data_IF_662513203905
#
_entry.id   IF_662513203905
#
_cell.length_a   1.000
_cell.length_b   1.000
_cell.length_c   1.000
_cell.angle_alpha   90.00
_cell.angle_beta   90.00
_cell.angle_gamma   90.00
#
_symmetry.space_group_name_H-M   'P 1'
#
loop_
_entity.id
_entity.type
_entity.pdbx_description
1 polymer ?
#
# COMPACT_ATOMS: atom_id res chain seq x y z
N UNK A 1 -0.93 40.33 4.25
CA UNK A 1 -1.43 39.32 3.94
C UNK A 1 -0.89 38.02 4.26
N UNK A 2 -1.37 37.23 4.89
CA UNK A 2 -0.75 36.27 5.63
C UNK A 2 -1.65 34.95 4.85
N UNK A 3 -1.03 34.16 4.61
CA UNK A 3 -1.37 32.40 4.32
C UNK A 3 -1.29 32.12 5.62
N UNK A 4 -2.25 31.22 5.94
CA UNK A 4 -2.78 29.97 7.37
C UNK A 4 -2.10 29.07 6.30
N UNK A 5 -1.01 28.49 6.59
CA UNK A 5 -0.86 26.74 5.65
C UNK A 5 -1.19 26.08 7.24
N UNK A 6 -1.82 25.44 6.54
CA UNK A 6 -2.79 24.43 7.95
C UNK A 6 -1.47 23.43 8.75
N UNK A 7 -1.71 23.77 9.93
CA UNK A 7 -0.58 23.77 11.05
C UNK A 7 -0.67 21.93 10.75
N UNK A 8 0.83 21.98 10.49
CA UNK A 8 1.75 20.87 10.88
C UNK A 8 2.76 20.46 11.71
N UNK A 9 1.97 20.05 12.96
CA UNK A 9 2.28 20.02 13.99
C UNK A 9 3.67 18.94 14.33
N UNK A 10 5.09 19.64 14.06
CA UNK A 10 6.09 18.54 14.83
C UNK A 10 6.52 18.41 16.23
N UNK A 11 6.34 17.33 17.10
CA UNK A 11 6.15 17.04 17.73
C UNK A 11 7.43 15.83 18.25
N UNK A 12 7.99 16.37 19.18
CA UNK A 12 9.64 15.51 19.35
C UNK A 12 8.88 15.11 20.83
N UNK A 13 8.36 13.67 20.67
CA UNK A 13 7.90 13.28 22.21
C UNK A 13 8.16 12.34 22.11
N UNK A 14 9.06 11.44 23.27
CA UNK A 14 9.22 10.62 23.85
C UNK A 14 8.09 9.45 23.61
N UNK A 15 8.69 7.99 23.87
CA UNK A 15 7.82 6.69 23.95
C UNK A 15 6.28 6.98 24.31
N UNK A 16 5.50 7.87 23.80
CA UNK A 16 3.91 7.81 24.40
C UNK A 16 3.52 6.25 23.72
N UNK A 17 3.31 4.96 24.71
CA UNK A 17 2.64 3.46 24.23
C UNK A 17 1.29 4.17 23.44
N UNK A 18 1.21 4.17 22.30
CA UNK A 18 0.13 3.96 21.50
C UNK A 18 -1.05 3.63 22.15
N UNK A 19 -1.86 4.70 22.75
CA UNK A 19 -3.11 3.86 23.58
C UNK A 19 -3.65 2.93 22.01
N UNK A 20 -3.92 1.49 22.52
CA UNK A 20 -4.50 0.54 21.70
C UNK A 20 -6.25 1.19 21.57
N UNK A 21 -6.88 1.79 20.34
CA UNK A 21 -7.64 1.66 20.63
C UNK A 21 -8.63 0.47 21.05
N UNK A 22 -9.56 0.30 21.86
CA UNK A 22 -10.29 -0.76 22.58
C UNK A 22 -11.34 -0.56 21.72
N UNK A 23 -11.46 -2.24 20.61
CA UNK A 23 -12.80 -2.43 20.07
C UNK A 23 -13.79 -2.19 20.71
N UNK A 24 -14.63 -1.09 20.16
CA UNK A 24 -16.24 -1.38 21.49
C UNK A 24 -16.75 -2.51 21.36
N UNK A 25 -16.88 -2.96 22.78
CA UNK A 25 -17.62 -4.82 22.39
C UNK A 25 -18.79 -4.75 21.97
N UNK A 26 -19.37 -5.47 20.88
CA UNK A 26 -20.51 -5.60 20.40
C UNK A 26 -20.52 -6.07 19.40
N UNK A 27 -19.67 -6.82 18.76
CA UNK A 27 -19.62 -8.27 17.67
C UNK A 27 -18.90 -9.10 18.18
N UNK A 28 -19.42 -10.59 18.65
CA UNK A 28 -18.85 -11.51 18.55
C UNK A 28 -18.21 -11.86 17.08
N UNK A 29 -16.59 -11.73 17.48
CA UNK A 29 -15.55 -11.98 16.11
C UNK A 29 -16.24 -13.52 15.31
N UNK A 30 -16.66 -13.27 14.13
CA UNK A 30 -16.63 -14.73 13.41
C UNK A 30 -15.60 -15.62 13.68
N UNK A 31 -16.17 -16.89 14.18
CA UNK A 31 -14.50 -18.04 14.29
C UNK A 31 -13.73 -17.86 13.31
N UNK A 32 -12.39 -17.74 13.55
CA UNK A 32 -10.95 -17.96 12.82
C UNK A 32 -11.24 -18.69 11.72
N UNK A 33 -11.93 -19.66 12.16
CA UNK A 33 -11.81 -21.46 11.19
C UNK A 33 -13.03 -21.17 10.56
N UNK A 34 -13.90 -20.57 10.35
CA UNK A 34 -15.24 -20.10 9.34
C UNK A 34 -14.52 -19.54 8.27
N UNK A 35 -14.03 -18.47 8.81
CA UNK A 35 -13.04 -17.47 7.71
C UNK A 35 -12.14 -18.22 6.70
N UNK A 36 -11.64 -18.57 7.47
CA UNK A 36 -10.05 -19.42 6.72
C UNK A 36 -11.08 -21.09 5.80
N UNK A 37 -11.72 -21.62 6.33
CA UNK A 37 -12.62 -22.42 5.25
C UNK A 37 -13.17 -21.43 4.54
N UNK A 38 -14.10 -20.36 4.67
CA UNK A 38 -14.17 -19.92 3.50
C UNK A 38 -13.49 -19.22 2.33
N UNK A 39 -12.49 -19.13 2.62
CA UNK A 39 -11.33 -18.44 2.28
C UNK A 39 -10.95 -19.43 1.53
N UNK A 40 -10.49 -20.96 1.73
CA UNK A 40 -9.99 -21.90 0.96
C UNK A 40 -10.80 -22.45 -0.04
N UNK A 41 -11.96 -22.52 0.09
CA UNK A 41 -13.49 -23.16 -0.67
C UNK A 41 -13.35 -22.18 -1.71
N UNK A 42 -13.53 -20.81 -1.47
CA UNK A 42 -13.14 -19.72 -2.49
C UNK A 42 -11.98 -19.76 -2.95
N UNK A 43 -10.60 -20.23 -2.87
CA UNK A 43 -9.55 -20.66 -3.49
C UNK A 43 -9.74 -21.85 -4.36
N UNK A 44 -10.37 -22.93 -4.00
CA UNK A 44 -10.27 -23.75 -4.61
C UNK A 44 -11.33 -23.76 -5.56
N UNK A 45 -13.14 -23.35 -5.80
CA UNK A 45 -13.42 -22.89 -6.91
C UNK A 45 -12.85 -22.08 -7.70
N UNK A 46 -12.19 -20.91 -7.35
CA UNK A 46 -11.19 -20.16 -8.46
C UNK A 46 -10.32 -20.67 -8.97
N UNK A 47 -9.70 -22.10 -8.71
CA UNK A 47 -8.90 -22.91 -9.24
C UNK A 47 -9.48 -23.58 -10.39
N UNK A 48 -10.85 -23.90 -10.35
CA UNK A 48 -11.42 -24.37 -11.77
C UNK A 48 -11.77 -23.29 -12.55
N UNK A 49 -11.67 -22.16 -12.89
CA UNK A 49 -11.78 -21.03 -13.16
C UNK A 49 -10.65 -21.08 -14.35
N UNK A 50 -10.84 -20.78 -15.52
CA UNK A 50 -8.92 -20.56 -16.41
C UNK A 50 -8.36 -19.42 -15.83
N UNK A 51 -7.03 -18.90 -15.56
CA UNK A 51 -6.19 -18.37 -14.81
C UNK A 51 -6.64 -17.01 -15.26
N UNK A 52 -6.53 -16.56 -16.96
CA UNK A 52 -6.83 -15.22 -17.34
C UNK A 52 -8.16 -14.21 -16.79
N UNK A 53 -8.96 -15.75 -16.12
CA UNK A 53 -10.48 -15.20 -15.41
C UNK A 53 -10.44 -14.85 -14.55
N UNK A 54 -9.63 -15.42 -13.94
CA UNK A 54 -9.81 -15.70 -12.14
C UNK A 54 -10.29 -14.12 -11.77
N UNK A 55 -8.91 -13.04 -12.21
CA UNK A 55 -8.94 -11.79 -11.98
C UNK A 55 -10.42 -10.81 -11.72
N UNK A 56 -10.69 -10.97 -12.99
CA UNK A 56 -12.08 -10.72 -12.91
C UNK A 56 -13.31 -11.02 -12.41
N UNK A 57 -13.47 -12.39 -12.19
CA UNK A 57 -14.38 -12.96 -11.21
C UNK A 57 -13.72 -12.72 -9.21
N UNK A 58 -12.42 -12.47 -9.23
CA UNK A 58 -12.21 -12.01 -7.81
C UNK A 58 -12.41 -10.36 -7.08
N UNK A 59 -12.61 -9.45 -8.84
CA UNK A 59 -13.23 -8.03 -8.85
C UNK A 59 -14.78 -8.58 -8.84
N UNK A 60 -15.62 -9.66 -9.28
CA UNK A 60 -17.40 -9.85 -9.07
C UNK A 60 -17.01 -10.16 -7.64
N UNK A 61 -16.40 -11.26 -7.11
CA UNK A 61 -16.68 -11.11 -5.95
C UNK A 61 -16.31 -10.36 -5.07
N UNK A 62 -15.36 -9.38 -5.11
CA UNK A 62 -15.28 -8.95 -3.80
C UNK A 62 -16.34 -7.72 -3.73
N UNK A 63 -17.05 -7.28 -4.89
CA UNK A 63 -18.05 -6.67 -4.80
C UNK A 63 -19.63 -7.14 -4.24
N UNK A 64 -19.64 -8.15 -4.23
CA UNK A 64 -20.26 -9.04 -3.87
C UNK A 64 -20.82 -9.23 -2.02
N UNK A 65 -18.80 -9.62 -1.82
CA UNK A 65 -18.82 -9.52 -0.18
C UNK A 65 -19.06 -8.35 0.13
N UNK A 66 -18.61 -7.23 -0.43
CA UNK A 66 -18.12 -5.87 0.60
C UNK A 66 -19.19 -5.91 1.80
N UNK A 67 -20.56 -6.42 1.47
CA UNK A 67 -21.26 -5.86 2.96
C UNK A 67 -20.79 -6.92 3.74
N UNK A 68 -20.18 -7.71 3.58
CA UNK A 68 -20.33 -9.07 4.59
C UNK A 68 -18.89 -8.81 5.20
N UNK A 69 -17.62 -8.33 4.39
CA UNK A 69 -16.55 -7.79 5.04
C UNK A 69 -16.74 -6.75 5.73
N UNK A 70 -17.30 -5.72 5.64
CA UNK A 70 -17.49 -4.55 6.44
C UNK A 70 -17.29 -4.96 7.84
N UNK A 71 -18.33 -5.91 8.52
CA UNK A 71 -18.92 -6.62 9.45
C UNK A 71 -17.51 -7.08 10.09
N UNK A 72 -16.54 -7.69 9.41
CA UNK A 72 -14.96 -7.87 9.83
C UNK A 72 -14.34 -6.78 10.51
N UNK A 73 -13.24 -7.30 11.64
CA UNK A 73 -12.99 -5.79 12.37
C UNK A 73 -11.56 -5.83 11.27
N UNK A 74 -10.71 -6.97 10.27
CA UNK A 74 -9.92 -6.33 10.00
C UNK A 74 -10.25 -5.41 8.58
N UNK A 75 -11.36 -5.49 7.96
CA UNK A 75 -11.34 -4.83 6.92
C UNK A 75 -12.04 -3.27 7.89
N UNK A 76 -12.75 -3.36 9.02
CA UNK A 76 -12.40 -1.88 9.81
C UNK A 76 -11.32 -1.42 10.16
N UNK A 77 -10.10 -2.27 10.18
CA UNK A 77 -8.79 -1.65 10.70
C UNK A 77 -8.24 -1.31 9.35
N UNK A 78 -8.70 -1.75 8.33
CA UNK A 78 -7.90 -1.32 6.63
C UNK A 78 -9.03 0.12 6.46
N UNK A 79 -10.35 0.37 6.47
CA UNK A 79 -11.07 1.17 6.42
C UNK A 79 -10.66 2.72 7.33
N UNK A 80 -10.32 2.77 8.25
CA UNK A 80 -9.42 3.45 8.93
C UNK A 80 -8.13 3.76 8.53
N UNK A 81 -7.30 3.15 7.95
CA UNK A 81 -6.19 3.52 7.19
C UNK A 81 -6.69 4.96 6.17
N UNK A 82 -7.89 4.77 5.72
CA UNK A 82 -8.14 6.04 5.05
C UNK A 82 -7.77 6.47 3.75
N UNK A 83 -7.28 5.19 2.72
CA UNK A 83 -6.75 5.37 1.75
C UNK A 83 -7.19 4.59 0.74
N UNK A 84 -8.36 4.06 1.29
CA UNK A 84 -8.99 3.19 0.28
C UNK A 84 -10.70 2.86 -0.09
N UNK A 85 -11.33 2.83 -0.81
CA UNK A 85 -12.54 2.56 -0.98
C UNK A 85 -13.14 1.26 -0.56
N UNK A 86 -14.20 0.84 -0.12
CA UNK A 86 -14.75 -0.54 -0.35
C UNK A 86 -14.72 -1.39 -1.16
N UNK A 87 -14.78 -0.95 -2.02
CA UNK A 87 -14.22 -2.06 -3.34
C UNK A 87 -13.01 -2.30 -3.46
N UNK A 88 -12.07 -1.49 -2.65
CA UNK A 88 -10.57 -1.91 -2.98
C UNK A 88 -10.12 -2.59 -1.73
N UNK A 89 -10.96 -2.39 -0.52
CA UNK A 89 -10.64 -3.03 1.05
C UNK A 89 -11.04 -4.83 0.33
N UNK A 90 -12.09 -4.77 0.06
CA UNK A 90 -12.59 -6.36 -0.48
C UNK A 90 -11.93 -6.73 -1.60
N UNK A 91 -11.52 -5.95 -2.61
CA UNK A 91 -10.33 -6.38 -3.73
C UNK A 91 -9.91 -6.94 -2.81
N UNK A 92 -8.71 -6.34 -1.64
CA UNK A 92 -7.47 -6.95 -1.45
C UNK A 92 -7.40 -7.81 -0.15
N UNK A 93 -9.05 -8.21 0.16
CA UNK A 93 -8.93 -9.38 0.87
C UNK A 93 -9.35 -10.42 0.03
N UNK A 94 -9.84 -10.35 -0.81
CA UNK A 94 -10.54 -11.63 -1.92
C UNK A 94 -8.58 -11.65 -2.76
N UNK A 95 -7.79 -11.38 -2.95
CA UNK A 95 -6.59 -11.21 -3.48
C UNK A 95 -5.83 -12.17 -2.96
N UNK A 96 -5.33 -11.70 -1.52
CA UNK A 96 -4.80 -12.10 -0.60
C UNK A 96 -5.28 -13.53 -0.21
N UNK A 97 -6.63 -14.08 -0.11
CA UNK A 97 -7.17 -15.07 -0.03
C UNK A 97 -6.51 -16.04 -1.35
N UNK A 98 -6.69 -15.32 -2.14
CA UNK A 98 -6.61 -16.42 -2.91
C UNK A 98 -4.90 -16.57 -3.28
N UNK A 99 -3.98 -15.88 -2.79
CA UNK A 99 -2.69 -15.72 -2.96
C UNK A 99 -2.25 -16.90 -1.91
N UNK A 100 -2.56 -17.16 -0.49
CA UNK A 100 -2.12 -17.66 0.51
C UNK A 100 -2.34 -19.03 0.44
N UNK A 101 -3.91 -18.97 -0.39
CA UNK A 101 -4.53 -20.30 -1.01
C UNK A 101 -3.49 -21.12 -1.95
N UNK A 102 -2.62 -20.04 -2.69
CA UNK A 102 -1.68 -20.44 -4.15
C UNK A 102 -2.71 -20.45 -5.18
N UNK A 103 -3.62 -19.78 -5.42
CA UNK A 103 -4.51 -19.68 -6.32
C UNK A 103 -3.86 -18.84 -7.27
N UNK A 104 -3.15 -19.06 -8.54
CA UNK A 104 -2.71 -18.09 -9.47
C UNK A 104 -3.77 -17.60 -10.26
N UNK A 105 -3.44 -15.95 -10.55
CA UNK A 105 -4.01 -15.10 -11.69
C UNK A 105 -3.43 -14.11 -11.99
N UNK A 106 -3.58 -13.73 -12.88
CA UNK A 106 -2.87 -12.59 -13.83
C UNK A 106 -4.19 -11.39 -13.57
N UNK A 107 -3.67 -10.23 -12.88
CA UNK A 107 -4.31 -8.94 -12.78
C UNK A 107 -4.35 -8.51 -14.37
N UNK A 108 -5.09 -7.37 -14.60
CA UNK A 108 -5.10 -6.50 -15.58
C UNK A 108 -4.73 -5.19 -15.28
N UNK A 109 -3.44 -4.70 -14.63
CA UNK A 109 -2.53 -3.88 -14.50
C UNK A 109 -2.14 -2.73 -15.73
N UNK A 110 -2.84 -1.76 -15.94
CA UNK A 110 -2.46 -0.54 -16.80
C UNK A 110 -1.49 0.37 -15.97
N UNK A 111 -0.08 0.50 -15.96
CA UNK A 111 0.94 1.38 -15.58
C UNK A 111 1.13 2.78 -16.28
N UNK A 112 1.34 3.65 -15.41
CA UNK A 112 1.86 4.80 -15.84
C UNK A 112 2.66 5.47 -15.22
N UNK A 113 3.93 5.96 -16.14
CA UNK A 113 5.01 6.46 -15.45
C UNK A 113 6.16 5.24 -15.04
N UNK A 114 5.98 3.89 -15.65
CA UNK A 114 6.65 3.14 -15.23
C UNK A 114 8.19 3.28 -15.82
N UNK A 115 8.13 4.11 -17.26
CA UNK A 115 9.62 4.19 -17.71
C UNK A 115 10.29 4.67 -16.91
N UNK A 116 9.71 5.61 -16.15
CA UNK A 116 10.86 6.71 -15.19
C UNK A 116 11.58 5.25 -13.87
N UNK A 117 10.93 4.29 -13.48
CA UNK A 117 11.48 3.72 -12.97
C UNK A 117 12.65 2.65 -13.47
N UNK A 118 12.06 2.19 -14.90
CA UNK A 118 13.08 1.62 -15.49
C UNK A 118 14.71 2.11 -16.28
N UNK A 119 14.16 3.97 -16.36
CA UNK A 119 15.24 4.57 -16.37
C UNK A 119 15.97 4.60 -15.08
N UNK A 120 15.30 4.81 -13.75
CA UNK A 120 15.91 4.78 -12.72
C UNK A 120 16.91 3.43 -12.06
N UNK A 121 16.25 1.91 -12.55
CA UNK A 121 16.84 1.62 -12.05
C UNK A 121 17.93 0.61 -13.27
N UNK A 122 17.82 1.62 -14.68
CA UNK A 122 19.10 1.16 -15.21
C UNK A 122 20.36 2.27 -15.32
N UNK A 123 19.87 3.31 -14.33
CA UNK A 123 21.43 3.83 -14.35
C UNK A 123 22.40 3.49 -12.88
N UNK A 124 21.80 2.16 -12.29
CA UNK A 124 22.78 1.50 -11.44
C UNK A 124 22.69 2.13 -9.65
N UNK A 125 22.19 3.51 -10.09
CA UNK A 125 21.79 4.03 -8.51
C UNK A 125 20.79 3.41 -7.62
N UNK A 126 20.72 3.30 -6.28
CA UNK A 126 19.74 2.26 -5.69
C UNK A 126 18.37 3.29 -6.06
N UNK A 127 17.10 2.45 -5.73
CA UNK A 127 15.71 2.74 -6.14
C UNK A 127 15.39 2.48 -4.75
N UNK A 128 14.38 3.71 -4.31
CA UNK A 128 13.47 3.68 -3.48
C UNK A 128 11.94 3.86 -3.58
N UNK A 129 11.04 2.92 -4.08
CA UNK A 129 9.48 3.57 -4.02
C UNK A 129 8.92 3.01 -3.07
N UNK A 130 8.07 4.62 -3.02
CA UNK A 130 7.49 4.70 -1.45
C UNK A 130 5.55 4.66 -2.25
N UNK A 131 5.09 3.80 -1.54
CA UNK A 131 3.32 4.28 -1.81
C UNK A 131 2.64 4.04 0.05
N UNK A 132 1.71 4.55 -0.43
CA UNK A 132 0.87 4.73 0.76
C UNK A 132 0.35 3.16 1.36
N UNK A 133 -0.22 3.05 2.40
CA UNK A 133 -0.06 1.62 2.61
C UNK A 133 -2.15 1.17 2.51
N UNK A 134 -1.97 1.10 0.41
CA UNK A 134 -3.43 1.33 0.17
C UNK A 134 -3.67 -0.57 -0.40
N UNK A 135 -5.04 -0.67 -0.33
CA UNK A 135 -4.91 -2.45 -0.40
C UNK A 135 -4.50 -2.65 -1.68
N UNK A 136 -4.31 -2.31 -2.83
CA UNK A 136 -3.72 -2.73 -3.75
C UNK A 136 -2.00 -2.47 -4.65
N UNK A 137 -1.50 -1.83 -3.67
CA UNK A 137 -0.47 -1.25 -3.94
C UNK A 137 0.70 -2.48 -3.83
N UNK A 138 -0.19 -4.48 -3.58
CA UNK A 138 0.22 -5.28 -3.57
C UNK A 138 0.88 -5.87 -5.04
N UNK A 139 0.30 -5.10 -6.03
CA UNK A 139 -0.13 -6.10 -7.09
C UNK A 139 0.63 -4.70 -8.15
N UNK A 140 1.24 -3.85 -7.70
CA UNK A 140 2.62 -3.11 -8.14
C UNK A 140 3.45 -3.83 -7.84
N UNK A 141 4.46 -4.74 -6.61
CA UNK A 141 4.83 -5.68 -6.30
C UNK A 141 4.98 -6.33 -7.16
N UNK A 142 3.92 -7.08 -8.01
CA UNK A 142 3.45 -8.09 -8.70
C UNK A 142 3.85 -7.53 -9.99
N UNK A 143 4.12 -6.68 -10.08
CA UNK A 143 4.09 -5.72 -11.84
C UNK A 143 5.73 -5.68 -11.94
N UNK A 144 6.24 -5.31 -10.95
CA UNK A 144 7.75 -5.44 -10.96
C UNK A 144 8.49 -6.30 -11.35
N UNK A 145 7.31 -7.60 -10.64
CA UNK A 145 8.59 -8.91 -10.80
C UNK A 145 7.61 -9.63 -12.32
N UNK A 146 6.77 -8.88 -12.79
CA UNK A 146 6.40 -9.26 -14.04
C UNK A 146 6.98 -8.74 -15.24
N UNK A 147 7.69 -8.01 -14.81
CA UNK A 147 9.07 -6.93 -15.67
C UNK A 147 10.39 -6.92 -15.59
N UNK A 148 10.24 -8.47 -14.77
CA UNK A 148 11.92 -8.97 -14.64
C UNK A 148 12.79 -8.15 -13.71
N UNK A 149 12.25 -7.01 -12.44
CA UNK A 149 12.49 -6.49 -11.43
C UNK A 149 12.53 -7.23 -10.10
N UNK A 150 13.35 -7.33 -9.30
CA UNK A 150 13.35 -8.08 -8.36
C UNK A 150 13.69 -7.08 -6.90
N UNK A 151 11.82 -6.49 -6.58
CA UNK A 151 12.39 -5.73 -5.75
C UNK A 151 12.44 -6.35 -4.54
N UNK A 152 13.18 -5.31 -3.30
CA UNK A 152 13.43 -5.46 -2.01
C UNK A 152 11.75 -4.50 -1.19
N UNK A 153 11.26 -5.64 -0.60
CA UNK A 153 10.18 -5.09 0.13
C UNK A 153 10.38 -4.81 1.65
N UNK A 154 10.31 -3.91 2.12
CA UNK A 154 9.76 -3.27 3.75
C UNK A 154 8.70 -4.07 4.28
N UNK A 155 8.80 -5.02 5.58
CA UNK A 155 7.38 -5.84 5.66
C UNK A 155 8.08 -6.56 6.39
N UNK A 156 6.81 -6.66 7.85
CA UNK A 156 6.73 -7.61 8.77
C UNK A 156 6.76 -9.41 8.48
N UNK A 157 6.40 -9.23 7.50
CA UNK A 157 6.02 -10.65 7.13
C UNK A 157 7.20 -11.20 5.95
N UNK A 158 7.54 -12.11 6.96
CA UNK A 158 8.97 -12.32 6.19
C UNK A 158 8.77 -13.71 4.53
N UNK A 159 7.06 -13.83 4.87
CA UNK A 159 7.19 -15.33 3.88
C UNK A 159 5.94 -14.58 3.07
N UNK A 160 6.15 -13.26 2.85
CA UNK A 160 5.17 -12.49 1.71
C UNK A 160 5.46 -12.76 0.27
N UNK A 161 4.14 -13.09 -0.39
CA UNK A 161 4.23 -13.96 -1.60
C UNK A 161 3.95 -12.82 -2.55
N UNK A 162 4.35 -12.53 -3.87
CA UNK A 162 3.62 -12.28 -4.58
C UNK A 162 2.69 -12.31 -5.47
N UNK A 163 1.80 -11.15 -5.56
CA UNK A 163 0.13 -11.68 -5.59
C UNK A 163 -0.17 -12.50 -6.51
N UNK A 164 -0.84 -13.18 -6.71
CA UNK A 164 -1.32 -14.53 -7.66
C UNK A 164 -0.12 -15.42 -8.26
N UNK A 165 0.98 -15.39 -7.29
CA UNK A 165 1.67 -16.37 -7.85
C UNK A 165 2.24 -17.35 -6.68
N UNK A 166 3.27 -17.63 -7.13
CA UNK A 166 4.36 -19.04 -5.73
C UNK A 166 5.04 -18.66 -4.98
N UNK A 167 5.45 -17.07 -5.89
CA UNK A 167 6.84 -16.50 -5.37
C UNK A 167 6.93 -15.79 -4.58
N UNK A 168 7.92 -16.32 -3.55
CA UNK A 168 8.45 -15.19 -2.33
C UNK A 168 9.04 -14.07 -2.71
N UNK A 169 7.97 -13.16 -1.75
CA UNK A 169 9.46 -11.71 -2.10
C UNK A 169 10.12 -11.74 -1.00
N UNK A 170 11.67 -10.57 -1.80
CA UNK A 170 12.66 -10.81 -1.22
C UNK A 170 12.28 -9.55 0.06
N UNK A 171 12.32 -9.83 1.40
CA UNK A 171 12.56 -8.86 2.23
C UNK A 171 13.14 -8.16 3.03
N UNK A 172 13.05 -7.10 3.73
CA UNK A 172 13.70 -6.42 5.12
C UNK A 172 12.46 -6.42 5.90
N UNK A 173 12.92 -7.29 7.62
CA UNK A 173 11.73 -6.88 8.30
C UNK A 173 12.48 -5.52 8.94
N UNK A 174 11.15 -5.04 9.45
CA UNK A 174 11.55 -3.90 10.84
C UNK A 174 11.81 -4.02 11.87
N UNK A 175 13.08 -3.87 11.85
CA UNK A 175 14.04 -4.04 13.38
C UNK A 175 14.68 -2.74 13.77
N UNK A 176 15.52 -2.73 14.54
CA UNK A 176 16.07 -1.68 15.00
C UNK A 176 17.44 -1.56 13.80
N UNK A 177 17.80 -2.23 13.09
CA UNK A 177 18.92 -2.49 12.21
C UNK A 177 18.48 -2.41 10.51
N UNK A 178 16.92 -2.34 10.49
CA UNK A 178 16.35 -2.25 9.21
C UNK A 178 16.77 -0.91 8.39
N UNK A 179 17.06 0.31 8.84
CA UNK A 179 17.47 1.61 8.21
C UNK A 179 19.18 1.28 7.75
N UNK A 180 19.82 0.58 8.24
CA UNK A 180 21.21 0.16 7.83
C UNK A 180 21.13 -0.92 6.90
N UNK A 181 20.43 -1.73 6.92
CA UNK A 181 20.32 -3.05 5.67
C UNK A 181 19.44 -2.01 5.00
N UNK A 182 18.85 -1.41 4.72
CA UNK A 182 18.19 -0.72 3.65
C UNK A 182 18.99 0.14 3.05
N UNK A 183 20.04 0.92 3.79
CA UNK A 183 20.64 1.96 3.38
C UNK A 183 21.99 0.89 2.36
N UNK A 184 22.26 -0.55 3.03
CA UNK A 184 23.34 -1.20 2.27
C UNK A 184 22.80 -1.46 1.13
N UNK A 185 21.68 -1.76 0.87
CA UNK A 185 20.98 -2.87 -0.34
C UNK A 185 20.72 -1.22 -1.40
N UNK A 186 20.22 -0.20 -1.37
CA UNK A 186 19.97 1.05 -1.90
C UNK A 186 21.68 1.51 -2.76
N UNK A 187 23.17 1.51 -1.79
CA UNK A 187 24.40 1.62 -1.83
C UNK A 187 24.67 0.39 -3.09
N UNK A 188 23.69 -1.04 -3.26
CA UNK A 188 24.14 -1.87 -4.49
C UNK A 188 23.61 -1.67 -5.10
N UNK A 189 22.54 -0.07 -5.61
CA UNK A 189 21.63 -0.34 -6.65
C UNK A 189 20.43 -1.03 -6.75
N UNK A 190 20.26 -1.67 -5.82
CA UNK A 190 19.29 -2.19 -5.83
C UNK A 190 17.80 -1.32 -5.36
N UNK A 191 16.73 -2.18 -5.82
CA UNK A 191 15.27 -1.14 -6.05
C UNK A 191 14.37 -2.16 -4.45
N UNK A 192 14.20 -1.51 -3.96
CA UNK A 192 13.71 -1.39 -2.44
C UNK A 192 12.11 -0.57 -2.34
N UNK A 193 10.86 -1.18 -2.20
CA UNK A 193 9.83 -0.70 -1.93
C UNK A 193 9.25 -0.72 -0.16
N UNK A 194 8.98 0.20 -0.03
CA UNK A 194 8.34 0.33 1.51
C UNK A 194 6.78 1.47 1.53
N UNK A 195 6.27 1.40 2.85
CA UNK A 195 4.95 1.61 2.97
C UNK A 195 5.74 2.81 4.12
N UNK A 196 6.01 3.81 4.02
CA UNK A 196 6.50 4.82 5.23
C UNK A 196 5.28 5.21 6.05
N UNK A 197 4.11 5.47 6.28
CA UNK A 197 2.83 5.43 6.66
C UNK A 197 2.66 4.48 7.72
N UNK A 198 2.97 3.40 7.80
CA UNK A 198 3.11 2.48 9.13
C UNK A 198 4.38 3.12 9.87
N UNK A 199 4.55 4.13 10.48
CA UNK A 199 5.41 4.37 11.62
C UNK A 199 5.17 3.78 13.07
N UNK A 200 4.62 3.19 12.84
CA UNK A 200 4.66 2.50 14.14
C UNK A 200 6.11 1.01 14.34
N UNK A 201 6.18 0.76 12.99
CA UNK A 201 6.71 -0.71 13.01
C UNK A 201 8.10 0.46 13.08
N UNK A 202 8.74 1.69 12.80
CA UNK A 202 9.45 1.96 12.46
C UNK A 202 10.61 2.77 13.70
N UNK A 203 9.87 2.85 14.76
CA UNK A 203 10.93 3.23 15.95
C UNK A 203 11.69 4.93 15.99
N UNK A 204 11.13 5.62 15.13
CA UNK A 204 11.82 6.83 14.60
C UNK A 204 10.69 7.94 14.99
N UNK A 205 11.48 9.14 14.66
CA UNK A 205 10.57 10.84 14.45
C UNK A 205 9.28 10.37 13.55
N UNK A 206 8.59 10.78 14.05
CA UNK A 206 7.39 10.52 13.08
C UNK A 206 7.00 12.06 12.36
N UNK A 207 6.36 12.56 11.31
CA UNK A 207 5.63 13.48 10.73
C UNK A 207 3.89 13.21 10.80
N UNK A 208 2.83 13.54 11.81
CA UNK A 208 1.74 13.54 11.62
C UNK A 208 1.02 14.51 10.68
N UNK A 209 0.13 14.32 9.77
CA UNK A 209 -0.99 15.21 8.90
C UNK A 209 -2.02 14.29 9.30
N UNK A 210 -3.07 15.25 8.46
CA UNK A 210 -4.34 15.28 8.24
C UNK A 210 -5.17 15.06 6.73
N UNK A 211 -5.68 13.76 6.33
CA UNK A 211 -6.35 13.78 4.98
C UNK A 211 -8.15 14.00 5.35
N UNK A 212 -8.29 13.81 3.85
CA UNK A 212 -9.91 13.62 3.51
C UNK A 212 -10.28 12.49 4.32
N UNK A 213 -9.79 11.62 4.44
CA UNK A 213 -9.87 10.24 5.11
C UNK A 213 -9.59 9.71 5.97
N UNK A 214 -8.84 10.77 6.99
CA UNK A 214 -7.69 10.57 8.66
C UNK A 214 -6.40 11.30 8.60
N UNK A 215 -6.20 10.15 9.52
CA UNK A 215 -4.99 10.92 10.17
C UNK A 215 -4.07 10.23 9.75
N UNK A 216 -2.43 10.40 9.16
CA UNK A 216 -1.83 10.05 8.32
C UNK A 216 -0.18 10.01 9.46
N UNK A 217 0.61 9.15 9.52
CA UNK A 217 1.61 9.21 10.36
C UNK A 217 2.61 8.39 9.64
N UNK A 218 3.67 9.77 9.50
CA UNK A 218 4.98 9.59 8.38
C UNK A 218 5.76 8.99 9.19
N UNK A 219 6.77 8.30 8.27
CA UNK A 219 8.60 8.17 9.11
C UNK A 219 9.49 8.28 8.26
N UNK A 220 10.23 9.84 8.34
CA UNK A 220 10.87 10.26 7.40
C UNK A 220 12.33 9.55 7.53
N UNK A 221 12.49 8.64 8.40
CA UNK A 221 13.92 7.68 8.12
C UNK A 221 14.15 7.25 6.73
N UNK A 222 13.03 7.07 5.96
CA UNK A 222 13.46 6.00 4.52
C UNK A 222 13.97 7.05 4.02
N UNK A 223 13.24 8.20 3.75
CA UNK A 223 13.33 9.41 2.70
C UNK A 223 14.75 9.79 2.61
N UNK A 224 15.41 10.00 4.15
CA UNK A 224 16.71 10.76 4.52
C UNK A 224 17.37 10.08 4.29
N UNK A 225 17.55 8.16 4.71
CA UNK A 225 18.36 7.38 3.91
C UNK A 225 18.69 7.18 3.04
N UNK A 226 17.78 7.26 1.21
CA UNK A 226 17.48 7.29 0.58
C UNK A 226 18.18 8.64 -0.14
N UNK A 227 17.94 9.79 0.28
CA UNK A 227 19.05 10.98 -0.27
C UNK A 227 20.36 11.33 0.49
N UNK A 228 20.40 10.66 1.88
CA UNK A 228 21.76 10.67 2.19
C UNK A 228 23.11 9.36 1.07
N UNK A 229 22.31 8.55 0.62
CA UNK A 229 23.01 7.39 -0.50
C UNK A 229 22.67 8.03 -2.17
N UNK A 230 22.14 9.19 -2.25
CA UNK A 230 22.15 9.64 -3.51
C UNK A 230 21.06 8.05 -4.29
N UNK A 231 19.86 7.90 -3.64
CA UNK A 231 19.47 6.69 -4.15
C UNK A 231 18.02 7.55 -5.20
N UNK A 232 17.54 7.35 -5.63
CA UNK A 232 16.42 7.48 -6.62
C UNK A 232 15.26 7.26 -5.89
N UNK A 233 14.30 8.40 -5.62
CA UNK A 233 13.19 8.14 -5.30
C UNK A 233 11.57 8.31 -6.39
N UNK A 234 11.05 7.57 -5.69
CA UNK A 234 9.85 7.49 -6.90
C UNK A 234 8.39 7.11 -5.75
N UNK A 235 7.30 7.81 -5.95
CA UNK A 235 6.41 7.53 -5.43
C UNK A 235 5.38 6.51 -6.08
N UNK A 236 4.28 5.61 -5.53
CA UNK A 236 3.46 4.48 -6.37
C UNK A 236 2.54 4.65 -5.73
N UNK A 237 1.54 4.30 -6.40
CA UNK A 237 -0.23 4.06 -5.47
C UNK A 237 -0.79 3.10 -6.94
N UNK A 238 -1.73 2.32 -6.56
CA UNK A 238 -2.41 1.28 -7.38
C UNK A 238 -3.84 1.67 -6.70
N UNK A 239 -4.82 1.77 -8.23
CA UNK A 239 -6.52 1.76 -7.77
C UNK A 239 -7.38 1.17 -8.09
N UNK A 240 -8.38 0.65 -8.47
CA UNK A 240 -9.15 0.16 -8.88
C UNK A 240 -9.78 0.52 -10.02
N UNK A 241 -9.99 0.30 -11.72
CA UNK A 241 -10.94 1.11 -12.34
C UNK A 241 -11.25 -0.11 -13.17
N UNK A 242 -12.86 0.10 -12.93
CA UNK A 242 -13.78 -1.06 -13.77
C UNK A 242 -13.75 -1.91 -13.41
N UNK A 243 -12.51 -3.25 -14.12
CA UNK A 243 -12.33 -4.42 -14.31
C UNK A 243 -10.68 -5.00 -14.19
N UNK A 244 -9.74 -3.05 -14.16
CA UNK A 244 -8.85 -3.69 -14.30
C UNK A 244 -8.13 -2.97 -12.77
N UNK A 245 -6.52 -2.71 -12.74
CA UNK A 245 -6.07 -1.58 -11.97
C UNK A 245 -5.35 -1.07 -12.42
N UNK A 246 -5.53 0.07 -11.96
CA UNK A 246 -3.98 1.49 -12.40
C UNK A 246 -3.17 1.51 -11.36
N UNK A 247 -1.95 1.43 -12.25
CA UNK A 247 -1.18 1.80 -11.08
C UNK A 247 -0.37 3.02 -11.86
N UNK A 248 -0.04 4.06 -11.10
CA UNK A 248 0.99 4.57 -11.43
C UNK A 248 2.12 5.43 -10.40
N UNK A 249 3.23 5.57 -11.22
CA UNK A 249 4.71 5.91 -10.36
C UNK A 249 4.80 7.36 -11.07
N UNK A 250 5.44 7.83 -10.13
CA UNK A 250 5.73 9.29 -9.99
C UNK A 250 7.21 9.89 -9.58
N UNK A 251 7.61 10.62 -10.18
CA UNK A 251 8.63 11.53 -10.05
C UNK A 251 8.42 12.49 -8.59
N UNK A 252 9.35 12.58 -7.38
CA UNK A 252 8.79 13.48 -6.56
C UNK A 252 9.35 15.17 -7.20
N UNK A 253 8.46 16.33 -6.59
CA UNK A 253 9.02 17.79 -7.18
C UNK A 253 10.18 17.81 -6.78
N UNK A 254 10.60 17.45 -5.81
CA UNK A 254 11.80 18.15 -5.03
C UNK A 254 12.65 16.71 -4.19
N UNK A 255 13.78 16.41 -4.94
CA UNK A 255 14.36 15.13 -4.55
C UNK A 255 15.32 15.64 -3.74
N UNK A 256 16.03 17.34 -3.17
CA UNK A 256 17.35 17.73 -2.78
C UNK A 256 17.49 17.54 -1.58
N UNK A 257 16.67 17.16 -0.20
CA UNK A 257 16.87 16.43 1.04
C UNK A 257 15.62 15.45 1.37
N UNK A 258 16.40 14.70 2.52
CA UNK A 258 15.09 13.48 3.17
C UNK A 258 13.85 14.46 3.13
N UNK A 259 14.06 15.45 4.13
CA UNK A 259 13.00 16.33 4.47
C UNK A 259 11.84 16.83 3.29
N UNK A 260 12.36 17.46 2.14
CA UNK A 260 11.91 17.52 1.01
C UNK A 260 10.97 16.44 0.27
N UNK A 261 12.00 15.38 0.41
CA UNK A 261 11.03 14.14 0.17
C UNK A 261 10.03 13.75 0.92
N UNK A 262 10.00 14.52 2.17
CA UNK A 262 9.19 14.13 3.17
C UNK A 262 7.85 14.69 2.70
N UNK A 263 7.97 16.01 3.13
CA UNK A 263 7.04 17.30 2.44
C UNK A 263 5.98 16.43 1.30
N UNK A 264 6.98 16.43 0.27
CA UNK A 264 6.24 15.16 -1.08
C UNK A 264 5.73 14.74 -1.19
N UNK A 265 6.10 13.54 -0.26
CA UNK A 265 5.39 12.45 -0.09
C UNK A 265 4.04 12.83 0.79
N UNK A 266 4.13 13.64 1.42
CA UNK A 266 2.69 13.97 2.27
C UNK A 266 1.82 14.60 1.16
N UNK A 267 2.61 15.33 0.48
CA UNK A 267 1.40 16.12 -0.33
C UNK A 267 0.89 15.34 -1.67
N UNK A 268 2.12 14.17 -1.55
CA UNK A 268 1.28 13.08 -2.93
C UNK A 268 0.12 12.28 -2.15
N UNK A 269 0.46 12.06 -0.76
CA UNK A 269 -1.03 11.29 -0.27
C UNK A 269 -2.04 11.96 0.30
N UNK A 270 -1.94 13.31 0.39
CA UNK A 270 -3.28 14.47 0.67
C UNK A 270 -3.71 14.81 -0.88
N UNK A 271 -3.62 14.48 -2.10
CA UNK A 271 -3.60 14.89 -3.12
C UNK A 271 -4.44 13.49 -3.46
N UNK A 272 -4.28 12.50 -3.08
CA UNK A 272 -4.78 10.84 -4.02
C UNK A 272 -6.15 10.57 -2.78
N UNK A 273 -5.86 11.39 -1.61
CA UNK A 273 -7.22 10.83 -0.62
C UNK A 273 -7.99 12.03 -1.25
N UNK A 274 -7.33 13.02 -1.15
CA UNK A 274 -9.10 14.30 -1.70
C UNK A 274 -9.37 13.84 -3.00
N UNK A 275 -8.73 13.10 -4.30
CA UNK A 275 -8.94 12.70 -5.37
C UNK A 275 -9.99 12.05 -5.11
N UNK A 276 -9.83 10.49 -4.67
CA UNK A 276 -11.11 9.92 -3.61
C UNK A 276 -11.82 10.09 -3.28
N UNK A 277 -12.11 10.97 -2.32
CA UNK A 277 -13.34 11.79 -2.16
C UNK A 277 -14.29 12.48 -2.81
N UNK A 278 -13.60 13.09 -4.16
CA UNK A 278 -14.36 13.88 -4.81
C UNK A 278 -15.00 12.79 -5.94
N UNK A 279 -14.13 11.57 -5.99
CA UNK A 279 -14.79 10.63 -7.03
C UNK A 279 -15.81 10.17 -6.05
N UNK A 280 -16.04 9.92 -5.12
CA UNK A 280 -17.34 9.64 -3.99
C UNK A 280 -18.17 10.52 -4.18
N UNK A 281 -18.19 11.73 -4.32
CA UNK A 281 -19.60 12.61 -4.13
C UNK A 281 -19.97 12.83 -5.13
N UNK A 282 -19.36 12.48 -6.48
CA UNK A 282 -20.18 12.64 -7.64
C UNK A 282 -20.87 11.69 -8.30
N UNK A 283 -20.77 10.48 -7.62
CA UNK A 283 -21.65 9.62 -8.08
C UNK A 283 -22.49 8.91 -7.10
N UNK A 284 -22.85 9.97 -6.19
CA UNK A 284 -23.66 9.97 -5.61
C UNK A 284 -24.92 10.82 -5.91
N UNK A 285 -24.51 12.10 -6.41
CA UNK A 285 -25.27 12.94 -7.39
C UNK A 285 -25.57 12.59 -8.77
N UNK A 286 -25.46 11.38 -9.17
CA UNK A 286 -25.78 10.88 -10.59
C UNK A 286 -27.02 10.02 -10.54
N UNK A 287 -27.49 9.14 -9.37
CA UNK A 287 -28.18 8.50 -9.16
C UNK A 287 -29.58 8.72 -8.75
N UNK A 288 -30.03 9.80 -8.97
CA UNK A 288 -31.27 10.74 -8.95
C UNK A 288 -31.51 11.21 -10.29
N UNK A 289 -32.33 10.90 -10.88
CA UNK A 289 -33.21 11.31 -11.90
C UNK A 289 -34.24 9.62 -12.99
#
# INVERSE_FOLDING_TARGET
VGDRLGGTTIRSGGYARAAVVQPEAGVAPAPRRLIQAAEFLFAAAMRLAPRRHRFGAAVFVARAATPLLRLTDAYRKQELIGFDGPREIALHFVLNALTRNGARFDPVVEVRGFAELERACAAGTGVLVLGPHAALTLLMIRLFYDRGLDPVVITPDPGMRVAGTTSTVRTVQPSPTFLVKTRGRLRRGELVCAMPDRAEHHGARTVEFVTASGRVIVAPALMRVAARCGARVLFTEAHADGGSVVGTIHAPADASSGDALTEDFITFVQERASARSAGRGMRVATGQS
#
